data_IF_825502440668
#
_entry.id   IF_825502440668
#
_cell.length_a   1.000
_cell.length_b   1.000
_cell.length_c   1.000
_cell.angle_alpha   90.00
_cell.angle_beta   90.00
_cell.angle_gamma   90.00
#
_symmetry.space_group_name_H-M   'P 1'
#
loop_
_entity.id
_entity.type
_entity.pdbx_description
1 polymer ?
#
# COMPACT_ATOMS: atom_id res chain seq x y z
N UNK A 1 14.46 -6.63 -7.51
CA UNK A 1 13.59 -7.84 -8.54
C UNK A 1 13.61 -8.80 -8.66
N UNK A 2 12.24 -9.62 -9.00
CA UNK A 2 12.16 -10.99 -8.87
C UNK A 2 11.28 -10.74 -10.18
N UNK A 3 11.57 -11.96 -11.64
CA UNK A 3 11.05 -12.46 -12.47
C UNK A 3 10.86 -13.56 -12.87
N UNK A 4 9.00 -14.09 -12.93
CA UNK A 4 8.03 -12.41 -12.68
C UNK A 4 7.17 -12.30 -11.78
N UNK A 5 7.01 -14.13 -11.11
CA UNK A 5 5.97 -13.66 -9.74
C UNK A 5 6.82 -14.47 -8.61
N UNK A 6 6.03 -13.90 -7.13
CA UNK A 6 6.84 -14.68 -6.49
C UNK A 6 5.57 -15.38 -5.70
N UNK A 7 4.15 -15.18 -5.94
CA UNK A 7 2.99 -15.52 -5.15
C UNK A 7 2.14 -15.56 -5.74
N UNK A 8 1.13 -16.91 -5.61
CA UNK A 8 -0.15 -16.84 -6.77
C UNK A 8 -1.17 -17.34 -6.02
N UNK A 9 -2.49 -17.01 -6.72
CA UNK A 9 -3.73 -17.61 -6.05
C UNK A 9 -3.57 -19.16 -6.64
N UNK A 10 -3.54 -20.18 -5.56
CA UNK A 10 -3.88 -22.00 -5.88
C UNK A 10 -5.33 -22.03 -6.41
N UNK A 11 -5.29 -22.71 -7.58
CA UNK A 11 -6.26 -22.84 -8.08
C UNK A 11 -7.56 -23.46 -7.59
N UNK A 12 -6.99 -24.61 -6.60
CA UNK A 12 -7.52 -25.67 -5.40
C UNK A 12 -8.08 -25.18 -4.56
N UNK A 13 -7.43 -24.47 -3.81
CA UNK A 13 -7.15 -23.71 -2.29
C UNK A 13 -8.44 -22.41 -2.17
N UNK A 14 -8.90 -21.63 -3.76
CA UNK A 14 -9.40 -20.42 -3.85
C UNK A 14 -9.16 -19.36 -3.16
N UNK A 15 -9.57 -18.21 -4.21
CA UNK A 15 -9.24 -16.69 -3.82
C UNK A 15 -9.76 -16.55 -2.22
N UNK A 16 -8.23 -15.54 -1.06
CA UNK A 16 -8.83 -15.17 -0.47
C UNK A 16 -8.80 -13.54 -0.73
N UNK A 17 -9.94 -12.57 -0.33
CA UNK A 17 -10.17 -11.43 -0.81
C UNK A 17 -8.78 -10.30 -0.14
N UNK A 18 -8.42 -9.72 -0.74
CA UNK A 18 -7.12 -9.08 -0.62
C UNK A 18 -6.07 -9.35 -0.25
N UNK A 19 -5.54 -10.81 -0.32
CA UNK A 19 -4.70 -11.43 -0.48
C UNK A 19 -3.75 -11.75 -2.22
N UNK A 20 -2.41 -11.21 -2.19
CA UNK A 20 -1.62 -11.89 -3.12
C UNK A 20 -1.22 -13.22 -3.65
N UNK A 21 -2.05 -14.22 -2.53
CA UNK A 21 -2.06 -15.35 -3.13
C UNK A 21 -0.92 -15.96 -2.03
N UNK A 22 -0.19 -17.04 -2.36
CA UNK A 22 0.78 -17.90 -1.71
C UNK A 22 2.25 -18.45 -2.34
N UNK A 23 3.30 -18.32 -1.96
CA UNK A 23 4.36 -18.70 -2.67
C UNK A 23 4.48 -19.61 -3.65
N UNK A 24 5.26 -19.47 -4.50
CA UNK A 24 5.49 -20.34 -5.60
C UNK A 24 6.53 -21.77 -4.67
N UNK A 25 5.70 -22.75 -4.23
CA UNK A 25 6.00 -23.89 -4.23
C UNK A 25 7.29 -24.09 -4.70
N UNK A 26 8.57 -24.83 -3.77
CA UNK A 26 9.93 -25.05 -4.31
C UNK A 26 10.70 -24.18 -5.31
N UNK A 27 9.76 -23.09 -5.42
CA UNK A 27 10.32 -22.16 -6.41
C UNK A 27 10.83 -20.71 -5.53
N UNK A 28 10.05 -19.99 -4.56
CA UNK A 28 10.19 -19.34 -3.74
C UNK A 28 9.57 -19.51 -2.67
N UNK A 29 10.61 -19.20 -1.51
CA UNK A 29 10.46 -18.50 -0.36
C UNK A 29 10.21 -17.31 -0.38
N UNK A 30 8.83 -16.75 1.07
CA UNK A 30 8.40 -15.98 1.51
C UNK A 30 8.75 -15.53 2.89
N UNK A 31 9.40 -14.89 3.62
CA UNK A 31 9.31 -14.39 4.83
C UNK A 31 9.04 -13.15 5.10
N UNK A 32 8.62 -13.16 6.76
CA UNK A 32 8.47 -11.73 7.22
C UNK A 32 9.48 -11.38 7.92
N UNK A 33 10.44 -10.12 7.46
CA UNK A 33 11.11 -9.74 8.66
C UNK A 33 10.72 -8.48 9.62
N UNK A 34 11.50 -9.19 11.23
CA UNK A 34 11.01 -8.45 12.08
C UNK A 34 9.92 -8.12 12.56
N UNK A 35 8.70 -9.30 12.00
CA UNK A 35 7.26 -8.88 12.05
C UNK A 35 6.91 -8.18 13.73
N UNK A 36 6.17 -6.78 13.87
CA UNK A 36 5.26 -6.50 15.09
C UNK A 36 4.00 -7.59 15.80
N UNK A 37 3.74 -7.09 16.61
CA UNK A 37 2.74 -7.70 17.47
C UNK A 37 1.47 -8.30 16.44
N UNK A 38 0.95 -7.86 15.58
CA UNK A 38 -0.28 -8.33 14.11
C UNK A 38 0.46 -8.93 13.43
N UNK A 39 1.91 -9.51 13.23
CA UNK A 39 2.86 -10.65 12.11
C UNK A 39 2.95 -9.78 11.07
N UNK A 40 2.91 -7.88 10.97
CA UNK A 40 3.52 -6.96 9.68
C UNK A 40 4.71 -6.88 10.51
N UNK A 41 5.53 -7.40 8.55
CA UNK A 41 6.97 -6.35 8.91
C UNK A 41 7.15 -6.81 7.32
N UNK A 42 8.83 -6.59 6.89
CA UNK A 42 9.16 -6.22 5.78
C UNK A 42 9.29 -7.52 4.96
N UNK A 43 8.00 -7.84 3.78
CA UNK A 43 8.62 -9.06 3.02
C UNK A 43 9.67 -9.50 2.52
N UNK A 44 10.68 -10.36 2.72
CA UNK A 44 11.08 -10.89 1.82
C UNK A 44 11.57 -12.00 1.24
N UNK A 45 12.07 -12.25 0.46
CA UNK A 45 12.17 -13.44 -0.83
C UNK A 45 13.73 -13.86 -0.89
N UNK A 46 13.43 -15.41 -1.30
CA UNK A 46 14.36 -15.95 -1.92
C UNK A 46 13.95 -17.03 -2.77
N UNK A 47 14.93 -16.90 -3.76
CA UNK A 47 14.51 -17.87 -4.94
C UNK A 47 15.42 -17.77 -6.12
N UNK A 48 14.95 -19.01 -6.80
CA UNK A 48 16.08 -19.05 -8.57
C UNK A 48 15.54 -17.44 -9.39
N UNK A 49 14.97 -16.80 -9.14
CA UNK A 49 14.07 -16.00 -9.93
C UNK A 49 14.12 -14.52 -9.07
N UNK A 50 14.95 -14.88 -7.82
CA UNK A 50 15.74 -13.23 -7.68
C UNK A 50 16.65 -12.58 -8.26
N UNK A 51 16.76 -11.13 -8.46
CA UNK A 51 18.09 -10.98 -8.94
C UNK A 51 19.45 -11.55 -7.96
N UNK A 52 20.31 -11.68 -9.20
CA UNK A 52 21.77 -11.59 -8.70
C UNK A 52 22.29 -10.19 -7.84
N UNK A 53 22.01 -8.89 -7.96
CA UNK A 53 22.39 -7.70 -8.14
C UNK A 53 22.29 -6.91 -8.98
N UNK A 54 22.51 -5.53 -8.35
CA UNK A 54 22.34 -4.40 -9.36
C UNK A 54 24.04 -3.99 -10.52
N UNK A 55 23.90 -4.30 -11.72
CA UNK A 55 25.25 -4.03 -12.18
C UNK A 55 25.67 -3.03 -12.28
N UNK A 56 27.45 -3.00 -11.49
CA UNK A 56 28.07 -2.18 -11.04
C UNK A 56 27.88 -1.45 -9.96
N UNK A 57 27.05 -1.80 -9.11
CA UNK A 57 26.49 -1.39 -8.21
C UNK A 57 26.39 -2.24 -6.96
N UNK A 58 27.76 -2.34 -6.39
CA UNK A 58 27.77 -3.44 -4.81
C UNK A 58 27.32 -3.23 -3.82
N UNK A 59 27.42 -1.59 -3.43
CA UNK A 59 26.46 -0.96 -2.11
C UNK A 59 25.27 -1.33 -1.90
N UNK A 60 24.63 -1.19 -3.61
CA UNK A 60 23.16 -1.20 -3.91
C UNK A 60 22.82 -3.06 -3.58
N UNK A 61 23.58 -2.93 -4.20
CA UNK A 61 23.20 -4.67 -3.96
C UNK A 61 23.23 -5.44 -2.10
N UNK A 62 24.22 -4.90 -1.57
CA UNK A 62 24.66 -5.33 -0.45
C UNK A 62 22.95 -4.85 0.37
N UNK A 63 22.60 -3.40 0.31
CA UNK A 63 21.44 -3.04 0.96
C UNK A 63 20.19 -3.27 0.90
N UNK A 64 20.13 -4.25 -0.79
CA UNK A 64 18.88 -5.13 -1.46
C UNK A 64 18.88 -6.44 -0.58
N UNK A 65 19.75 -6.57 0.22
CA UNK A 65 19.40 -8.30 0.70
C UNK A 65 19.83 -8.13 1.94
N UNK A 66 19.36 -9.11 2.63
CA UNK A 66 19.55 -9.28 4.42
C UNK A 66 21.21 -10.24 4.17
N UNK A 67 21.54 -10.16 5.30
CA UNK A 67 23.10 -10.60 5.90
C UNK A 67 22.91 -12.74 5.49
N UNK A 68 21.87 -13.16 5.63
CA UNK A 68 21.52 -14.38 5.02
C UNK A 68 21.10 -14.43 3.87
N UNK A 69 20.63 -13.82 3.06
CA UNK A 69 20.88 -13.45 1.49
C UNK A 69 19.13 -13.38 0.84
N UNK A 70 18.60 -13.06 1.60
CA UNK A 70 17.19 -12.77 1.45
C UNK A 70 17.05 -11.68 0.76
N UNK A 71 16.34 -11.45 -0.55
CA UNK A 71 16.06 -10.10 -0.51
C UNK A 71 14.93 -9.36 -0.47
N UNK A 72 15.26 -7.75 -0.37
CA UNK A 72 14.14 -7.00 0.50
C UNK A 72 13.13 -6.63 -0.29
N UNK A 73 12.14 -6.55 0.13
CA UNK A 73 11.01 -5.97 -1.41
C UNK A 73 11.04 -4.55 -0.99
N UNK A 74 11.38 -4.45 0.33
CA UNK A 74 10.68 -3.00 0.35
C UNK A 74 9.17 -2.80 0.55
N UNK A 75 8.39 -3.92 0.97
CA UNK A 75 7.16 -3.80 1.09
C UNK A 75 6.60 -4.47 2.39
N UNK A 76 5.76 -3.77 3.00
CA UNK A 76 5.26 -4.75 4.22
C UNK A 76 4.07 -5.36 4.39
N UNK A 77 4.05 -6.51 5.04
CA UNK A 77 3.37 -7.48 4.93
C UNK A 77 2.96 -8.50 5.69
N UNK A 78 1.70 -9.39 5.44
CA UNK A 78 1.95 -10.70 6.90
C UNK A 78 1.53 -11.88 6.42
N UNK A 79 1.70 -12.94 6.59
CA UNK A 79 1.57 -14.35 6.39
C UNK A 79 0.21 -14.70 7.09
N UNK A 80 -0.95 -15.32 6.82
CA UNK A 80 -1.78 -15.64 7.18
C UNK A 80 -1.55 -17.08 7.85
N UNK A 81 -2.22 -17.92 8.72
CA UNK A 81 -1.91 -19.40 9.14
C UNK A 81 -2.14 -20.19 7.90
N UNK A 82 -2.86 -19.75 6.61
CA UNK A 82 -2.51 -20.76 5.51
C UNK A 82 -1.62 -20.40 4.55
N UNK A 83 -0.68 -19.18 4.87
CA UNK A 83 0.25 -19.24 4.32
C UNK A 83 0.15 -17.97 3.36
N UNK A 84 -1.07 -17.62 2.95
CA UNK A 84 -1.36 -16.58 2.06
C UNK A 84 -0.94 -14.98 2.42
N UNK A 85 -0.15 -14.64 1.88
CA UNK A 85 0.67 -13.22 1.49
C UNK A 85 -0.45 -11.68 1.87
N UNK A 86 -0.34 -11.46 2.30
CA UNK A 86 -1.32 -10.14 2.50
C UNK A 86 -0.77 -8.74 2.25
N UNK A 87 -0.28 -7.70 1.36
CA UNK A 87 0.50 -6.64 1.56
C UNK A 87 -0.40 -5.45 1.82
N UNK A 88 0.47 -4.74 2.60
CA UNK A 88 0.11 -3.67 3.76
C UNK A 88 0.61 -1.90 3.09
N UNK A 89 1.49 -2.08 2.71
CA UNK A 89 2.06 -1.07 1.71
C UNK A 89 3.47 -1.16 2.00
N UNK A 90 4.23 -0.01 1.67
CA UNK A 90 5.42 0.16 1.60
C UNK A 90 6.49 0.95 2.98
N UNK A 91 7.52 0.13 2.88
CA UNK A 91 8.68 0.40 4.28
C UNK A 91 8.31 1.68 4.43
N UNK A 92 9.45 2.30 3.17
CA UNK A 92 9.12 3.71 3.19
C UNK A 92 8.24 4.83 3.10
N UNK A 93 7.00 4.67 3.11
CA UNK A 93 5.95 4.97 3.19
C UNK A 93 5.21 5.19 4.29
N UNK A 94 5.55 4.14 5.31
CA UNK A 94 4.31 3.89 6.51
C UNK A 94 4.97 4.98 7.27
N UNK A 95 3.47 5.45 8.08
CA UNK A 95 3.71 6.68 8.57
C UNK A 95 4.20 6.19 10.16
N UNK A 96 4.14 7.07 11.48
CA UNK A 96 3.72 6.56 12.82
C UNK A 96 2.53 7.60 13.76
N UNK A 97 1.70 7.03 14.04
CA UNK A 97 0.88 7.80 14.82
C UNK A 97 1.53 8.20 15.78
N UNK A 98 0.90 8.88 16.76
CA UNK A 98 0.87 9.84 17.77
C UNK A 98 1.86 8.99 19.18
N UNK A 99 1.37 7.69 19.08
CA UNK A 99 1.71 7.08 20.45
C UNK A 99 2.77 5.73 19.86
N UNK A 100 3.19 6.01 18.18
CA UNK A 100 4.26 5.02 17.56
C UNK A 100 3.45 3.96 16.93
N UNK A 101 2.23 4.05 16.81
CA UNK A 101 1.26 2.90 16.11
C UNK A 101 1.80 3.43 14.47
N UNK A 102 1.95 1.70 13.87
CA UNK A 102 2.24 2.12 12.12
C UNK A 102 1.00 2.39 11.33
N UNK A 103 1.08 3.45 10.79
CA UNK A 103 -0.09 3.94 9.96
C UNK A 103 0.24 3.07 8.37
N UNK A 104 -0.50 2.54 7.69
CA UNK A 104 0.07 1.96 5.90
C UNK A 104 -1.09 3.07 5.24
N UNK A 105 -0.89 4.26 4.65
CA UNK A 105 -1.36 5.61 3.82
C UNK A 105 -2.08 4.73 2.23
N UNK A 106 -1.53 3.59 2.16
CA UNK A 106 -2.14 2.82 0.69
C UNK A 106 -2.96 2.37 1.31
N UNK A 107 -3.83 1.48 2.43
CA UNK A 107 -4.52 0.68 3.12
C UNK A 107 -5.91 2.13 3.23
N UNK A 108 -5.46 3.44 3.68
CA UNK A 108 -6.46 4.26 3.69
C UNK A 108 -6.54 4.79 2.31
N UNK A 109 -5.85 5.17 1.50
CA UNK A 109 -5.85 5.21 0.02
C UNK A 109 -6.57 4.38 -0.78
N UNK A 110 -6.28 3.06 -0.52
CA UNK A 110 -7.39 2.18 -0.66
C UNK A 110 -9.02 2.10 -0.85
N UNK A 111 -8.84 2.56 0.11
CA UNK A 111 -10.32 2.66 0.97
C UNK A 111 -11.21 4.48 0.13
N UNK A 112 -10.09 5.29 0.12
CA UNK A 112 -10.38 6.31 -0.64
C UNK A 112 -11.07 6.39 -1.85
N UNK A 113 -9.65 5.56 -2.65
CA UNK A 113 -9.88 5.46 -3.96
C UNK A 113 -11.40 4.19 -4.52
N UNK A 114 -11.80 3.95 -3.65
CA UNK A 114 -13.22 2.97 -4.08
C UNK A 114 -14.38 4.12 -3.76
N UNK A 115 -14.52 5.38 -3.15
CA UNK A 115 -15.51 6.33 -3.27
C UNK A 115 -15.87 6.91 -4.64
N UNK A 116 -16.98 7.32 -4.65
CA UNK A 116 -17.23 7.91 -5.72
C UNK A 116 -16.76 9.49 -6.37
N UNK A 117 -16.85 9.74 -7.93
CA UNK A 117 -15.78 10.81 -8.33
C UNK A 117 -14.17 10.59 -7.84
N UNK A 118 -13.72 9.84 -6.98
CA UNK A 118 -12.23 9.69 -6.92
C UNK A 118 -11.43 8.79 -7.60
N UNK A 119 -10.58 9.69 -8.28
CA UNK A 119 -9.22 8.98 -9.63
C UNK A 119 -8.49 8.13 -9.13
N UNK A 120 -7.87 9.24 -7.91
CA UNK A 120 -7.09 8.19 -7.28
C UNK A 120 -6.44 9.64 -5.73
N UNK A 121 -6.27 9.11 -4.92
CA UNK A 121 -6.15 10.01 -3.55
C UNK A 121 -4.33 9.33 -3.14
N UNK A 122 -3.87 10.50 -2.07
CA UNK A 122 -2.50 10.25 -1.35
C UNK A 122 -2.90 11.06 -0.07
N UNK A 123 -2.22 9.98 0.70
CA UNK A 123 -1.96 10.56 2.12
C UNK A 123 -1.04 10.47 2.87
N UNK A 124 -0.95 11.95 3.50
CA UNK A 124 0.11 12.45 3.46
C UNK A 124 -0.09 12.53 5.68
N UNK A 125 1.01 12.63 6.78
CA UNK A 125 1.15 13.49 7.72
C UNK A 125 1.47 14.81 7.86
N UNK A 126 0.76 15.25 8.39
CA UNK A 126 1.50 17.11 8.66
C UNK A 126 2.30 16.78 10.11
N UNK A 127 2.98 17.92 9.90
CA UNK A 127 4.05 18.15 11.07
C UNK A 127 3.49 18.38 12.55
N UNK A 128 2.11 18.26 12.58
CA UNK A 128 1.12 18.09 14.04
C UNK A 128 0.26 16.96 14.19
N UNK A 129 1.42 15.97 13.53
CA UNK A 129 0.77 14.25 13.17
C UNK A 129 -0.62 14.26 12.62
N UNK A 130 -1.13 15.30 11.74
CA UNK A 130 -2.88 15.04 11.65
C UNK A 130 -2.74 14.53 10.09
N UNK A 131 -3.68 13.06 9.85
CA UNK A 131 -4.14 12.81 8.45
C UNK A 131 -4.82 13.65 7.61
N UNK A 132 -3.77 13.99 5.92
CA UNK A 132 -4.82 14.69 5.26
C UNK A 132 -4.82 13.87 3.80
N UNK A 133 -6.11 14.00 3.17
CA UNK A 133 -5.74 12.89 2.14
C UNK A 133 -6.46 13.98 1.01
N UNK A 134 -5.26 14.04 0.20
CA UNK A 134 -5.38 14.75 -1.10
C UNK A 134 -6.26 13.82 -2.42
N UNK A 135 -6.91 14.31 -3.16
CA UNK A 135 -8.72 13.55 -3.60
C UNK A 135 -7.65 14.41 -4.83
N UNK A 136 -7.47 13.42 -6.21
CA UNK A 136 -7.66 13.64 -7.46
C UNK A 136 -9.08 13.13 -7.84
N UNK A 137 -9.61 13.82 -8.00
CA UNK A 137 -11.28 13.80 -8.31
C UNK A 137 -11.18 13.42 -9.74
N UNK A 138 -12.29 12.50 -10.26
CA UNK A 138 -12.55 12.32 -11.43
C UNK A 138 -13.74 13.25 -12.58
N UNK A 139 -12.74 14.22 -12.91
CA UNK A 139 -13.78 14.93 -13.30
C UNK A 139 -14.35 14.44 -14.70
N UNK A 140 -13.96 13.49 -15.60
CA UNK A 140 -15.28 13.32 -16.87
C UNK A 140 -16.20 12.79 -16.15
N UNK A 141 -16.76 12.22 -14.74
CA UNK A 141 -17.17 11.42 -14.32
C UNK A 141 -18.26 13.00 -13.36
N UNK A 142 -17.31 13.90 -12.79
CA UNK A 142 -18.20 14.83 -12.10
C UNK A 142 -18.60 15.91 -13.30
N UNK A 143 -18.03 15.67 -14.58
CA UNK A 143 -18.71 16.76 -15.73
C UNK A 143 -19.80 16.12 -16.05
N UNK A 144 -19.89 14.99 -16.10
CA UNK A 144 -21.19 13.99 -17.03
C UNK A 144 -21.87 14.00 -15.62
N UNK A 145 -21.69 13.65 -14.71
CA UNK A 145 -23.04 14.09 -13.27
C UNK A 145 -23.57 15.70 -13.14
N UNK A 146 -22.78 16.94 -13.84
CA UNK A 146 -23.30 18.01 -13.67
C UNK A 146 -23.35 18.67 -12.59
N UNK A 147 -22.32 17.85 -11.47
CA UNK A 147 -22.00 18.43 -10.28
C UNK A 147 -21.47 19.77 -10.16
N UNK A 148 -22.01 20.67 -8.95
CA UNK A 148 -21.31 21.60 -8.74
C UNK A 148 -19.96 21.94 -7.70
N UNK A 149 -18.81 22.54 -8.36
CA UNK A 149 -17.95 22.45 -7.13
C UNK A 149 -18.34 22.05 -5.74
N UNK A 150 -19.37 22.73 -5.50
CA UNK A 150 -19.56 23.02 -3.82
C UNK A 150 -20.30 22.16 -3.04
N UNK A 151 -20.85 21.01 -4.60
CA UNK A 151 -21.51 19.42 -4.62
C UNK A 151 -20.47 18.55 -3.92
N UNK A 152 -19.36 19.17 -4.89
CA UNK A 152 -18.16 17.77 -5.01
C UNK A 152 -17.42 17.76 -3.82
N UNK A 153 -17.14 19.32 -3.12
CA UNK A 153 -16.72 19.57 -2.11
C UNK A 153 -17.43 18.73 -0.83
N UNK A 154 -18.67 18.98 -0.60
CA UNK A 154 -19.54 17.86 0.18
C UNK A 154 -19.45 16.35 0.13
N UNK A 155 -19.72 16.04 -1.14
CA UNK A 155 -19.64 14.24 -1.48
C UNK A 155 -18.07 14.36 -0.82
N UNK A 156 -17.07 14.78 -1.61
CA UNK A 156 -15.48 14.27 -0.57
C UNK A 156 -15.67 14.72 0.70
N UNK A 157 -16.36 14.91 1.69
CA UNK A 157 -16.47 15.49 3.12
C UNK A 157 -16.71 14.38 3.40
N UNK A 158 -18.19 14.07 3.04
CA UNK A 158 -19.04 12.62 3.38
C UNK A 158 -18.26 11.38 3.57
N UNK A 159 -17.59 11.41 1.75
CA UNK A 159 -16.34 10.25 1.76
C UNK A 159 -15.70 10.16 2.45
N UNK A 160 -14.96 11.13 3.47
CA UNK A 160 -14.49 10.98 4.76
C UNK A 160 -14.87 10.58 5.62
N UNK A 161 -15.75 11.14 5.83
CA UNK A 161 -16.63 10.41 7.42
C UNK A 161 -17.11 9.02 7.25
N UNK A 162 -17.67 8.18 5.80
CA UNK A 162 -17.58 6.76 5.60
C UNK A 162 -16.21 6.00 6.05
N UNK A 163 -15.14 7.03 5.03
CA UNK A 163 -14.09 6.14 5.04
C UNK A 163 -13.45 6.11 6.82
N UNK A 164 -13.48 7.46 7.27
CA UNK A 164 -13.01 7.40 9.31
C UNK A 164 -13.98 6.38 9.83
N UNK A 165 -15.08 6.09 9.26
CA UNK A 165 -16.24 4.97 10.85
C UNK A 165 -15.58 3.81 10.19
N UNK A 166 -14.53 3.46 8.86
CA UNK A 166 -13.95 2.02 8.98
C UNK A 166 -12.84 1.89 9.65
N UNK A 167 -11.95 3.15 9.79
CA UNK A 167 -10.54 3.65 10.39
C UNK A 167 -10.49 3.39 12.42
N UNK A 168 -9.46 2.91 12.33
CA UNK A 168 -8.73 3.29 13.89
C UNK A 168 -8.76 4.41 14.05
N UNK A 169 -8.83 4.83 15.58
CA UNK A 169 -8.92 6.60 15.28
C UNK A 169 -7.76 6.99 15.37
N UNK A 170 -6.42 6.53 15.32
CA UNK A 170 -5.22 7.08 15.16
C UNK A 170 -4.59 7.64 13.32
N UNK A 171 -5.88 6.40 12.64
CA UNK A 171 -5.73 6.38 11.16
C UNK A 171 -6.68 7.57 10.63
N UNK A 172 -7.37 8.20 11.11
CA UNK A 172 -8.58 9.18 10.84
C UNK A 172 -7.76 10.34 10.21
N UNK A 173 -8.41 10.65 8.89
CA UNK A 173 -8.31 11.63 7.82
C UNK A 173 -9.00 12.67 8.90
N UNK A 174 -8.14 13.97 9.07
CA UNK A 174 -8.48 15.12 9.18
C UNK A 174 -8.99 16.41 8.57
N UNK A 175 -8.36 16.08 6.92
CA UNK A 175 -8.94 17.28 6.23
C UNK A 175 -8.39 16.24 4.84
N UNK A 176 -9.93 16.36 3.76
CA UNK A 176 -9.56 16.14 2.70
C UNK A 176 -9.13 17.40 1.89
N UNK A 177 -8.08 17.46 0.48
CA UNK A 177 -8.14 18.64 0.03
C UNK A 177 -8.03 18.35 -1.47
N UNK A 178 -9.01 18.37 -2.24
CA UNK A 178 -8.82 18.13 -4.00
C UNK A 178 -7.76 18.77 -4.21
N UNK A 179 -7.37 18.04 -5.24
CA UNK A 179 -6.22 18.26 -6.03
C UNK A 179 -6.61 18.56 -7.50
N UNK A 180 -5.72 19.15 -8.32
CA UNK A 180 -6.69 19.91 -9.63
C UNK A 180 -6.02 18.98 -10.76
N UNK A 181 -5.26 17.98 -10.58
CA UNK A 181 -4.16 17.39 -11.83
C UNK A 181 -3.94 15.89 -11.10
N UNK A 182 -3.64 14.96 -11.92
CA UNK A 182 -3.16 13.76 -11.45
C UNK A 182 -2.14 14.25 -11.00
N UNK A 183 -1.75 13.04 -9.81
CA UNK A 183 -0.16 12.63 -9.48
C UNK A 183 0.46 12.78 -9.80
N UNK A 184 1.95 13.17 -9.95
CA UNK A 184 2.96 13.32 -10.65
C UNK A 184 3.41 11.30 -10.07
N UNK A 185 3.76 10.42 -11.27
CA UNK A 185 4.31 9.28 -11.63
C UNK A 185 5.90 9.12 -11.95
N UNK A 186 6.00 8.26 -11.07
CA UNK A 186 7.64 7.75 -11.42
C UNK A 186 7.73 6.74 -13.03
N UNK A 187 8.54 6.95 -13.97
CA UNK A 187 8.38 6.30 -15.08
C UNK A 187 7.86 4.64 -15.05
N UNK A 188 8.79 4.49 -13.65
CA UNK A 188 7.92 2.50 -13.28
C UNK A 188 6.19 2.67 -13.23
N UNK A 189 5.53 3.72 -12.67
CA UNK A 189 4.23 3.68 -12.82
C UNK A 189 4.37 3.08 -10.67
#
# INVERSE_FOLDING_TARGET
>A
ECAPLITFTPYDEGSKLGSCGKPLEGIMEVKILNPNEEGIGEVVVRGENTMQGYYKKPDATKDAFTEDGWLRTGDLGCLDSDGFLYIKGRCKTMLLGPSGQNIYPEEIEAKINNMPFVLESLVLQQEDNRLVALICPDYNEVDASGLTREQLDELMEDSRKQVNSELAAYEQISIVKLYPHEFEKTPKK
#
